data_IF_232040708729
#
_entry.id   IF_232040708729
#
_cell.length_a   1.000
_cell.length_b   1.000
_cell.length_c   1.000
_cell.angle_alpha   90.00
_cell.angle_beta   90.00
_cell.angle_gamma   90.00
#
_symmetry.space_group_name_H-M   'P 1'
#
loop_
_entity.id
_entity.type
_entity.pdbx_description
1 polymer ?
#
# COMPACT_ATOMS: atom_id res chain seq x y z
N UNK A 1 22.94 20.62 48.33
CA UNK A 1 21.64 19.52 48.04
C UNK A 1 21.03 21.28 47.03
N UNK A 2 21.40 20.75 46.07
CA UNK A 2 20.73 21.13 44.95
C UNK A 2 20.47 20.52 43.70
N UNK A 3 19.61 19.90 43.15
CA UNK A 3 19.02 19.26 41.78
C UNK A 3 19.34 20.07 40.66
N UNK A 4 20.04 20.64 39.54
CA UNK A 4 19.92 20.92 38.44
C UNK A 4 18.81 20.48 37.11
N UNK A 5 17.50 19.54 37.44
CA UNK A 5 16.51 19.08 36.70
C UNK A 5 16.97 20.08 34.64
N UNK A 6 17.79 19.25 34.09
CA UNK A 6 17.60 19.56 32.34
C UNK A 6 16.10 18.71 31.83
N UNK A 7 15.61 19.93 32.05
CA UNK A 7 14.17 18.84 30.73
C UNK A 7 14.54 19.64 30.02
N UNK A 8 14.63 18.44 28.88
CA UNK A 8 14.54 18.63 27.18
C UNK A 8 13.22 19.03 26.69
N UNK A 9 13.41 20.00 25.60
CA UNK A 9 12.17 20.78 25.43
C UNK A 9 11.41 19.24 24.35
N UNK A 10 10.29 19.21 24.77
CA UNK A 10 8.81 18.69 24.13
C UNK A 10 8.83 19.05 22.75
N UNK A 11 9.31 18.38 21.93
CA UNK A 11 9.39 18.81 20.59
C UNK A 11 7.54 18.53 20.15
N UNK A 12 6.92 19.70 19.55
CA UNK A 12 5.29 19.43 18.90
C UNK A 12 5.47 18.83 18.70
N UNK A 13 4.52 17.35 18.00
CA UNK A 13 4.42 16.55 16.79
C UNK A 13 3.33 17.37 16.26
N UNK A 14 3.69 18.15 15.19
CA UNK A 14 3.07 18.57 14.07
C UNK A 14 1.66 17.27 13.44
N UNK A 15 0.79 17.56 13.34
CA UNK A 15 -0.01 16.41 12.97
C UNK A 15 0.15 16.09 11.55
N UNK A 16 1.09 14.76 11.15
CA UNK A 16 0.98 14.38 10.70
C UNK A 16 -0.02 13.45 9.75
N UNK A 17 -0.36 14.85 8.32
CA UNK A 17 -1.16 14.34 7.24
C UNK A 17 -0.95 12.90 6.95
N UNK A 18 -2.38 12.27 6.91
CA UNK A 18 -2.65 11.03 6.42
C UNK A 18 -2.58 11.10 4.79
N UNK A 19 -2.19 9.71 4.09
CA UNK A 19 -2.47 9.45 2.62
C UNK A 19 -2.49 8.24 2.13
N UNK A 20 -3.40 8.30 1.71
CA UNK A 20 -4.07 6.63 1.18
C UNK A 20 -2.89 6.33 0.29
N UNK A 21 -2.49 5.07 0.64
CA UNK A 21 -0.96 4.30 0.14
C UNK A 21 -1.36 3.60 -1.40
N UNK A 22 -2.71 3.57 -1.94
CA UNK A 22 -2.91 3.49 -3.10
C UNK A 22 -3.41 4.62 -4.08
N UNK A 23 -4.31 5.53 -3.91
CA UNK A 23 -4.37 6.38 -4.78
C UNK A 23 -3.35 7.77 -4.11
N UNK A 24 -2.64 7.73 -3.14
CA UNK A 24 -2.05 8.98 -2.65
C UNK A 24 -2.80 10.21 -2.37
N UNK A 25 -4.35 10.46 -2.40
CA UNK A 25 -5.12 11.45 -1.97
C UNK A 25 -4.92 11.63 -0.51
N UNK A 26 -5.01 12.63 -0.05
CA UNK A 26 -4.33 13.33 1.16
C UNK A 26 -5.74 12.51 1.91
N UNK A 27 -5.73 13.06 3.61
CA UNK A 27 -7.41 12.93 4.70
C UNK A 27 -8.06 13.79 4.39
N UNK A 28 -7.50 15.15 3.49
CA UNK A 28 -8.59 15.93 3.24
C UNK A 28 -9.35 15.52 2.01
N UNK A 29 -8.58 15.28 1.56
CA UNK A 29 -9.20 14.90 -0.51
C UNK A 29 -9.91 13.47 -0.25
N UNK A 30 -10.01 12.52 0.52
CA UNK A 30 -11.15 11.52 0.74
C UNK A 30 -12.00 11.60 1.90
N UNK A 31 -13.39 11.22 1.73
CA UNK A 31 -14.68 10.78 2.34
C UNK A 31 -14.32 10.27 4.02
N UNK A 32 -13.49 8.98 3.67
CA UNK A 32 -12.98 8.29 4.92
C UNK A 32 -11.97 8.00 4.01
N UNK A 33 -10.65 7.52 5.46
CA UNK A 33 -9.34 7.00 5.31
C UNK A 33 -9.25 6.42 6.84
N UNK A 34 -9.16 5.02 6.47
CA UNK A 34 -9.03 3.97 7.22
C UNK A 34 -7.69 3.79 7.37
N UNK A 35 -7.31 3.78 8.86
CA UNK A 35 -5.59 3.62 9.48
C UNK A 35 -5.22 2.37 9.86
N UNK A 36 -4.67 1.24 9.35
CA UNK A 36 -4.41 0.26 10.29
C UNK A 36 -3.22 0.22 11.15
N UNK A 37 -2.95 0.48 12.58
CA UNK A 37 -1.97 -0.15 13.62
C UNK A 37 -1.10 -1.19 13.09
N UNK A 38 0.33 -0.80 12.76
CA UNK A 38 1.27 -1.68 12.98
C UNK A 38 2.03 -1.50 13.91
N UNK A 39 3.04 -3.19 13.61
CA UNK A 39 4.38 -3.44 14.79
C UNK A 39 4.81 -2.13 14.98
N UNK A 40 5.46 -1.80 16.15
CA UNK A 40 6.66 -0.97 16.50
C UNK A 40 7.77 -0.95 14.55
N UNK A 41 7.97 -0.01 14.37
CA UNK A 41 9.04 -0.10 13.11
C UNK A 41 8.72 -0.73 11.75
N UNK A 42 7.11 -0.08 11.82
CA UNK A 42 6.79 -0.43 10.16
C UNK A 42 5.55 0.69 9.92
N UNK A 43 5.95 1.10 8.94
CA UNK A 43 4.67 2.45 8.22
C UNK A 43 3.27 1.60 8.86
N UNK A 44 2.11 2.41 9.00
CA UNK A 44 0.93 2.60 8.87
C UNK A 44 0.32 2.56 7.73
N UNK A 45 -0.48 1.20 7.39
CA UNK A 45 -1.13 1.03 6.49
C UNK A 45 -2.33 1.77 6.24
N UNK A 46 -2.88 2.87 5.35
CA UNK A 46 -3.75 3.47 4.88
C UNK A 46 -4.17 3.63 3.68
N UNK A 47 -5.67 3.16 3.69
CA UNK A 47 -6.46 3.19 2.54
C UNK A 47 -7.84 4.10 2.91
N UNK A 48 -8.28 4.54 1.67
CA UNK A 48 -9.55 5.43 1.77
C UNK A 48 -10.81 4.74 1.01
N UNK A 49 -12.02 5.25 0.88
CA UNK A 49 -13.11 4.03 0.89
C UNK A 49 -13.23 3.86 -0.66
N UNK A 50 -13.26 5.34 -1.55
CA UNK A 50 -13.09 5.06 -3.22
C UNK A 50 -12.66 3.89 -3.22
N UNK A 51 -11.13 3.39 -2.68
CA UNK A 51 -9.66 2.35 -3.34
C UNK A 51 -10.54 1.16 -2.53
N UNK A 52 -11.19 1.33 -1.27
CA UNK A 52 -12.06 -0.13 -0.80
C UNK A 52 -12.88 -0.71 -1.85
N UNK A 53 -13.48 0.68 -2.46
CA UNK A 53 -14.89 -0.01 -3.38
C UNK A 53 -14.39 -0.52 -4.65
N UNK A 54 -13.42 0.25 -5.26
CA UNK A 54 -12.77 -0.13 -6.45
C UNK A 54 -12.42 -1.61 -6.04
N UNK A 55 -11.37 -1.70 -5.55
CA UNK A 55 -10.79 -2.98 -4.70
C UNK A 55 -11.86 -4.14 -4.56
N UNK A 56 -12.46 -4.17 -4.09
CA UNK A 56 -14.14 -5.07 -4.07
C UNK A 56 -14.89 -5.00 -5.18
N UNK A 57 -14.38 -4.25 -6.03
CA UNK A 57 -15.27 -4.54 -7.40
C UNK A 57 -13.99 -5.51 -8.05
N UNK A 58 -12.79 -5.50 -8.28
CA UNK A 58 -11.78 -5.94 -8.84
C UNK A 58 -11.86 -7.46 -8.44
N UNK A 59 -11.76 -7.75 -6.71
CA UNK A 59 -12.33 -8.79 -5.69
C UNK A 59 -13.16 -9.91 -6.77
N UNK A 60 -14.32 -9.27 -6.56
CA UNK A 60 -15.83 -9.27 -7.26
C UNK A 60 -16.18 -10.27 -8.41
N UNK A 61 -15.31 -9.09 -9.37
CA UNK A 61 -15.76 -9.14 -10.95
C UNK A 61 -14.24 -10.49 -11.32
N UNK A 62 -13.44 -11.33 -10.78
CA UNK A 62 -13.08 -12.82 -11.57
C UNK A 62 -12.67 -13.79 -10.23
N UNK A 63 -13.73 -14.38 -10.11
CA UNK A 63 -13.20 -16.14 -9.97
C UNK A 63 -12.99 -16.40 -8.29
N UNK A 64 -13.93 -14.82 -7.74
CA UNK A 64 -13.76 -15.09 -6.22
C UNK A 64 -15.22 -15.65 -5.81
N UNK A 65 -16.55 -15.87 -6.76
CA UNK A 65 -17.59 -17.22 -6.16
C UNK A 65 -16.69 -18.29 -6.04
N UNK A 66 -16.19 -18.79 -6.41
CA UNK A 66 -15.43 -19.88 -6.42
C UNK A 66 -14.33 -20.30 -5.27
N UNK A 67 -13.76 -19.06 -4.94
CA UNK A 67 -12.66 -19.52 -3.64
C UNK A 67 -13.27 -18.94 -2.39
N UNK A 68 -14.80 -18.60 -2.72
CA UNK A 68 -15.23 -18.51 -1.05
C UNK A 68 -15.69 -19.90 -0.78
N UNK A 69 -15.51 -20.59 -1.15
CA UNK A 69 -15.54 -22.16 -0.65
C UNK A 69 -15.07 -23.04 0.01
N UNK A 70 -13.75 -22.25 0.13
CA UNK A 70 -12.66 -22.18 1.49
C UNK A 70 -11.66 -21.09 1.44
N UNK A 71 -10.84 -21.20 2.44
CA UNK A 71 -9.81 -20.44 2.68
C UNK A 71 -8.48 -21.23 1.79
N UNK A 72 -8.53 -22.33 1.59
CA UNK A 72 -7.66 -23.07 0.50
C UNK A 72 -7.32 -22.74 -0.89
N UNK A 73 -8.87 -22.43 -1.17
CA UNK A 73 -9.17 -21.76 -2.51
C UNK A 73 -8.35 -20.51 -2.95
N UNK A 74 -9.05 -19.82 -2.03
CA UNK A 74 -8.82 -18.03 -2.03
C UNK A 74 -7.19 -18.19 -1.95
N UNK A 75 -6.62 -18.77 -1.20
CA UNK A 75 -4.84 -18.58 -1.33
C UNK A 75 -4.37 -19.42 -2.54
N UNK A 76 -5.00 -20.57 -3.46
CA UNK A 76 -4.53 -21.13 -4.55
C UNK A 76 -4.93 -19.94 -5.44
N UNK A 77 -6.01 -19.16 -6.06
CA UNK A 77 -5.68 -17.96 -6.78
C UNK A 77 -5.46 -17.13 -6.58
N UNK A 78 -4.96 -16.54 -4.97
CA UNK A 78 -4.13 -15.42 -5.47
C UNK A 78 -2.71 -15.53 -5.70
N UNK A 79 -2.21 -16.95 -5.47
CA UNK A 79 -0.96 -16.79 -5.62
C UNK A 79 -1.03 -17.45 -7.21
N UNK A 80 -1.81 -17.77 -7.83
CA UNK A 80 -1.78 -18.41 -9.35
C UNK A 80 -2.08 -16.37 -10.25
N UNK A 81 -2.84 -15.66 -9.44
CA UNK A 81 -2.65 -14.35 -9.80
C UNK A 81 -1.58 -13.28 -9.74
N UNK A 82 -0.58 -14.35 -8.60
CA UNK A 82 0.70 -12.85 -8.47
C UNK A 82 1.40 -13.60 -9.28
N UNK A 83 1.54 -14.83 -9.60
CA UNK A 83 2.77 -15.29 -10.47
C UNK A 83 2.18 -14.50 -12.26
N UNK A 84 0.75 -15.05 -12.28
CA UNK A 84 0.46 -13.87 -13.99
C UNK A 84 0.89 -12.57 -14.09
N UNK A 85 0.60 -11.98 -12.81
CA UNK A 85 1.25 -10.44 -12.72
C UNK A 85 2.87 -10.48 -12.80
N UNK A 86 3.57 -11.04 -12.25
CA UNK A 86 5.16 -11.54 -12.12
C UNK A 86 5.35 -12.02 -13.42
N UNK A 87 5.00 -12.13 -14.27
CA UNK A 87 4.73 -13.67 -15.58
C UNK A 87 5.04 -12.07 -16.53
N UNK A 88 4.10 -11.01 -16.28
CA UNK A 88 3.55 -9.92 -17.04
C UNK A 88 4.15 -8.75 -17.29
N UNK A 89 4.60 -8.83 -15.95
CA UNK A 89 6.08 -7.93 -15.54
C UNK A 89 7.38 -8.46 -15.91
N UNK A 90 7.90 -9.42 -16.21
CA UNK A 90 9.03 -9.49 -16.92
C UNK A 90 8.68 -9.51 -18.36
N UNK A 91 7.41 -10.21 -18.90
CA UNK A 91 7.44 -9.58 -20.48
C UNK A 91 7.54 -8.31 -20.75
N UNK A 92 7.09 -7.34 -19.73
CA UNK A 92 7.25 -5.79 -19.87
C UNK A 92 8.62 -5.28 -19.65
N UNK A 93 9.25 -6.10 -18.72
CA UNK A 93 10.71 -6.04 -18.51
C UNK A 93 11.67 -6.19 -19.93
N UNK A 94 11.36 -7.02 -20.30
CA UNK A 94 12.13 -7.47 -21.60
C UNK A 94 11.70 -6.79 -22.68
N UNK A 95 10.76 -6.34 -23.07
CA UNK A 95 10.11 -5.79 -24.03
C UNK A 95 11.20 -4.29 -23.65
N UNK A 96 11.05 -3.69 -22.78
CA UNK A 96 11.58 -2.53 -22.68
C UNK A 96 12.93 -2.59 -22.65
N UNK A 97 14.18 -4.24 -22.20
CA UNK A 97 15.45 -3.93 -22.42
C UNK A 97 15.79 -3.80 -24.20
N UNK A 98 14.73 -4.97 -24.89
CA UNK A 98 14.66 -4.88 -26.24
C UNK A 98 14.55 -3.14 -26.93
N UNK A 99 14.12 -2.38 -26.57
CA UNK A 99 13.24 -1.12 -26.86
C UNK A 99 14.90 -0.30 -26.32
N UNK A 100 15.52 -0.64 -25.76
CA UNK A 100 16.79 0.55 -24.48
C UNK A 100 16.11 1.55 -24.12
N UNK A 101 14.48 1.11 -23.46
CA UNK A 101 13.90 2.25 -22.88
C UNK A 101 13.82 2.09 -21.21
N UNK A 102 14.41 2.62 -20.39
CA UNK A 102 14.67 2.06 -18.89
C UNK A 102 13.20 3.00 -18.66
N UNK A 103 12.49 2.29 -17.91
CA UNK A 103 11.28 2.84 -17.59
C UNK A 103 11.86 3.97 -16.74
N UNK A 104 11.29 5.39 -16.24
CA UNK A 104 11.52 6.20 -14.77
C UNK A 104 11.75 5.30 -13.94
N UNK A 105 12.36 5.28 -13.02
CA UNK A 105 12.48 4.83 -11.76
C UNK A 105 10.78 5.53 -11.34
N UNK A 106 10.20 3.96 -11.12
CA UNK A 106 9.20 4.77 -10.25
C UNK A 106 9.68 5.51 -8.74
N UNK A 107 9.61 6.59 -8.60
CA UNK A 107 9.68 7.63 -7.78
C UNK A 107 10.16 6.63 -6.53
N UNK A 108 11.69 6.41 -6.53
CA UNK A 108 12.53 5.99 -5.07
C UNK A 108 12.12 7.38 -4.15
N UNK A 109 11.36 7.51 -3.56
CA UNK A 109 11.05 8.52 -2.66
C UNK A 109 11.99 8.02 -1.83
N UNK A 110 13.10 8.70 -1.78
CA UNK A 110 14.11 8.73 -0.71
C UNK A 110 13.49 9.63 0.42
N UNK A 111 12.98 9.19 1.46
CA UNK A 111 12.57 9.99 2.48
C UNK A 111 12.64 8.83 3.75
#
# INVERSE_FOLDING_TARGET
MDENNKKSPRRKRQPTVLHCSFCDKSQDEVHKLIARDNPPGRKALTICDECVEMCTQIINDQGLVEAENSPKALYKYIVRQNQIIDDARDRANKALDLLNVSMPPGSQSQH
#
